data_IF_388688067042
#
_entry.id   IF_388688067042
#
_cell.length_a   1.000
_cell.length_b   1.000
_cell.length_c   1.000
_cell.angle_alpha   90.00
_cell.angle_beta   90.00
_cell.angle_gamma   90.00
#
_symmetry.space_group_name_H-M   'P 1'
#
loop_
_entity.id
_entity.type
_entity.pdbx_description
1 polymer ?
#
# COMPACT_ATOMS: atom_id res chain seq x y z
N UNK A 1 4.62 -4.58 35.41
CA UNK A 1 3.93 -3.38 33.95
C UNK A 1 4.02 -4.30 32.90
N UNK A 2 3.11 -5.13 32.38
CA UNK A 2 3.21 -5.38 30.97
C UNK A 2 2.88 -4.16 30.24
N UNK A 3 3.95 -3.60 29.02
CA UNK A 3 3.67 -3.02 27.88
C UNK A 3 2.85 -2.81 27.21
N UNK A 4 1.24 -3.27 27.32
CA UNK A 4 0.90 -3.66 26.25
C UNK A 4 0.91 -2.08 24.88
N UNK A 5 2.01 -2.32 24.40
CA UNK A 5 2.26 -1.97 23.24
C UNK A 5 1.68 -2.59 21.92
N UNK A 6 0.63 -2.19 20.84
CA UNK A 6 0.66 -2.37 19.94
C UNK A 6 1.54 -1.95 18.76
N UNK A 7 2.49 -2.10 18.78
CA UNK A 7 3.90 -1.88 18.45
C UNK A 7 4.34 -2.57 17.19
N UNK A 8 3.61 -2.91 16.49
CA UNK A 8 4.49 -4.36 15.43
C UNK A 8 3.01 -4.30 14.19
N UNK A 9 1.86 -4.12 14.53
CA UNK A 9 1.41 -3.86 13.15
C UNK A 9 1.35 -3.43 12.01
N UNK A 10 1.61 -3.83 11.06
CA UNK A 10 1.51 -3.04 9.65
C UNK A 10 0.13 -3.44 8.96
N UNK A 11 -0.38 -1.85 8.85
CA UNK A 11 -1.61 -2.15 7.96
C UNK A 11 -1.54 -2.06 6.85
N UNK A 12 -2.31 -2.67 6.29
CA UNK A 12 -2.45 -3.78 4.91
C UNK A 12 -3.25 -3.10 4.05
N UNK A 13 -3.52 -2.01 3.09
CA UNK A 13 -4.33 -1.71 2.26
C UNK A 13 -4.31 -2.39 0.45
N UNK A 14 -5.85 -2.52 -0.02
CA UNK A 14 -5.62 -3.07 -1.28
C UNK A 14 -5.92 -1.66 -1.98
N UNK A 15 -5.08 -2.07 -3.49
CA UNK A 15 -5.72 -0.75 -4.58
C UNK A 15 -5.86 -1.30 -5.78
N UNK A 16 -6.28 -0.67 -6.91
CA UNK A 16 -6.05 -1.33 -7.98
C UNK A 16 -5.81 -0.39 -8.84
N UNK A 17 -4.59 -0.50 -9.69
CA UNK A 17 -4.15 0.24 -10.54
C UNK A 17 -3.81 -0.31 -12.31
N UNK A 18 -3.86 0.41 -13.55
CA UNK A 18 -3.76 0.11 -14.47
C UNK A 18 -2.71 -1.00 -14.16
N UNK A 19 -2.65 -2.40 -15.15
CA UNK A 19 -1.39 -3.04 -15.09
C UNK A 19 0.00 -2.58 -16.01
N UNK A 20 -0.40 -2.02 -16.61
CA UNK A 20 1.29 -1.03 -17.51
C UNK A 20 1.57 -0.43 -16.59
N UNK A 21 1.34 0.64 -15.07
CA UNK A 21 1.57 1.22 -14.33
C UNK A 21 1.89 0.53 -13.28
N UNK A 22 1.50 -0.48 -12.51
CA UNK A 22 2.24 -1.19 -11.85
C UNK A 22 3.56 -1.02 -11.38
N UNK A 23 4.85 -0.90 -12.57
CA UNK A 23 5.88 -0.95 -12.32
C UNK A 23 6.50 0.29 -12.08
N UNK A 24 5.99 1.18 -12.61
CA UNK A 24 5.71 2.89 -12.47
C UNK A 24 5.56 3.15 -11.05
N UNK A 25 4.57 2.88 -10.52
CA UNK A 25 4.18 3.12 -8.93
C UNK A 25 5.10 2.16 -8.33
N UNK A 26 5.69 1.28 -8.52
CA UNK A 26 6.82 0.17 -7.43
C UNK A 26 7.86 1.29 -7.32
N UNK A 27 7.92 1.79 -8.57
CA UNK A 27 9.68 2.63 -8.76
C UNK A 27 9.16 4.09 -7.59
N UNK A 28 8.09 4.52 -8.10
CA UNK A 28 7.46 5.91 -7.12
C UNK A 28 7.65 5.35 -5.61
N UNK A 29 7.40 4.27 -4.95
CA UNK A 29 7.61 3.69 -3.52
C UNK A 29 8.50 3.49 -3.15
N UNK A 30 9.82 2.75 -3.65
CA UNK A 30 10.87 2.61 -3.65
C UNK A 30 11.69 3.70 -3.92
N UNK A 31 11.74 4.88 -3.99
CA UNK A 31 11.79 6.46 -4.06
C UNK A 31 11.78 6.94 -2.37
N UNK A 32 10.86 6.10 -1.76
CA UNK A 32 10.48 6.67 -0.21
C UNK A 32 10.98 5.63 0.41
N UNK A 33 11.92 6.01 1.16
CA UNK A 33 12.81 4.79 1.98
C UNK A 33 12.07 4.49 2.78
N UNK A 34 11.68 2.88 3.14
CA UNK A 34 10.71 2.16 3.93
C UNK A 34 8.91 2.83 4.07
N UNK A 35 8.51 3.67 3.49
CA UNK A 35 7.65 3.97 3.54
C UNK A 35 6.50 2.84 3.56
N UNK A 36 7.06 2.26 2.29
CA UNK A 36 5.81 0.96 2.14
C UNK A 36 6.34 -0.23 1.45
N UNK A 37 5.82 -1.41 1.70
CA UNK A 37 6.00 -2.69 1.45
C UNK A 37 5.07 -2.95 0.05
N UNK A 38 4.99 -2.92 -0.95
CA UNK A 38 4.47 -3.07 -2.04
C UNK A 38 4.46 -4.85 -2.76
N UNK A 39 3.34 -5.33 -2.69
CA UNK A 39 3.06 -6.61 -3.16
C UNK A 39 2.17 -6.47 -4.68
N UNK A 40 2.70 -7.11 -5.43
CA UNK A 40 1.76 -7.27 -6.78
C UNK A 40 0.53 -8.89 -6.09
N UNK A 41 -0.75 -8.67 -6.25
CA UNK A 41 -1.56 -9.59 -5.65
C UNK A 41 -2.09 -10.28 -7.25
N UNK A 42 -2.64 -9.79 -7.86
CA UNK A 42 -3.34 -9.71 -9.63
C UNK A 42 -2.71 -9.04 -10.63
N UNK A 43 -1.26 -9.26 -11.07
CA UNK A 43 -0.70 -8.39 -12.53
C UNK A 43 -2.11 -7.95 -13.54
N UNK A 44 -2.91 -9.14 -14.09
CA UNK A 44 -3.67 -8.76 -14.81
C UNK A 44 -4.75 -7.91 -14.38
N UNK A 45 -5.38 -8.17 -13.47
CA UNK A 45 -5.77 -7.08 -12.82
C UNK A 45 -5.78 -5.66 -12.19
N UNK A 46 -4.36 -5.61 -12.04
CA UNK A 46 -3.62 -4.51 -11.47
C UNK A 46 -4.19 -4.53 -9.90
N UNK A 47 -4.39 -5.69 -9.18
CA UNK A 47 -4.36 -5.67 -7.72
C UNK A 47 -3.02 -5.59 -6.97
N UNK A 48 -2.94 -4.56 -6.42
CA UNK A 48 -1.51 -4.70 -5.34
C UNK A 48 -2.12 -4.23 -4.29
N UNK A 49 -1.05 -5.02 -3.30
CA UNK A 49 -1.18 -4.20 -1.74
C UNK A 49 -0.01 -3.70 -1.29
N UNK A 50 -0.71 -2.18 -0.46
CA UNK A 50 0.76 -2.03 0.48
C UNK A 50 0.22 -2.15 1.87
N UNK A 51 1.59 -2.65 2.40
CA UNK A 51 1.95 -2.32 3.76
C UNK A 51 2.85 -1.61 4.36
N UNK A 52 2.74 -1.01 5.38
CA UNK A 52 3.18 -0.01 6.04
C UNK A 52 3.14 0.12 7.67
N UNK A 53 4.03 0.89 8.08
CA UNK A 53 3.35 0.95 10.16
C UNK A 53 2.26 2.16 10.04
N UNK A 54 1.70 2.37 10.71
CA UNK A 54 0.48 2.59 11.17
C UNK A 54 0.58 4.37 11.68
N UNK A 55 2.33 4.34 12.00
CA UNK A 55 2.72 6.36 11.76
C UNK A 55 3.04 6.36 10.89
N UNK A 56 2.91 5.67 9.49
CA UNK A 56 3.19 6.21 8.36
C UNK A 56 1.96 6.45 7.40
N UNK A 57 0.78 6.31 8.12
CA UNK A 57 -0.57 6.37 7.58
C UNK A 57 -0.65 7.52 6.77
N UNK A 58 -0.80 8.74 7.29
CA UNK A 58 -0.85 10.02 7.03
C UNK A 58 0.03 10.31 5.52
N UNK A 59 1.29 9.72 5.84
CA UNK A 59 2.90 10.29 4.83
C UNK A 59 1.85 8.51 3.53
N UNK A 60 1.55 8.08 4.04
CA UNK A 60 1.16 7.11 2.65
C UNK A 60 -0.11 7.89 1.68
N UNK A 61 -1.08 7.75 2.80
CA UNK A 61 -2.24 8.52 2.40
C UNK A 61 -1.99 9.83 1.62
N UNK A 62 -1.23 10.62 1.64
CA UNK A 62 -0.89 11.62 0.94
C UNK A 62 -0.28 11.64 -0.19
N UNK A 63 0.99 10.67 -0.08
CA UNK A 63 1.44 10.05 -1.49
C UNK A 63 0.37 9.54 -2.78
N UNK A 64 -0.21 8.57 -2.09
CA UNK A 64 -1.28 8.31 -2.62
C UNK A 64 -2.42 9.21 -3.37
N UNK A 65 -2.93 9.97 -2.55
CA UNK A 65 -3.65 11.20 -3.08
C UNK A 65 -3.19 12.38 -4.21
N UNK A 66 -1.53 12.40 -3.90
CA UNK A 66 -0.55 12.55 -4.99
C UNK A 66 -0.65 11.96 -6.43
N UNK A 67 -1.24 11.00 -6.09
CA UNK A 67 -1.17 9.96 -7.56
C UNK A 67 -2.44 9.41 -7.87
N UNK A 68 -3.61 9.72 -7.04
CA UNK A 68 -4.99 9.72 -6.92
C UNK A 68 -5.72 9.03 -8.61
N UNK A 69 -5.24 10.09 -9.95
CA UNK A 69 -5.62 9.74 -10.74
C UNK A 69 -5.55 8.43 -11.49
N UNK A 70 -4.56 7.50 -10.95
CA UNK A 70 -3.89 6.74 -11.27
C UNK A 70 -3.97 5.61 -10.76
N UNK A 71 -4.81 5.70 -9.52
CA UNK A 71 -5.00 4.26 -8.46
C UNK A 71 -5.74 4.56 -8.03
N UNK A 72 -6.79 3.54 -7.25
CA UNK A 72 -8.21 3.37 -6.81
C UNK A 72 -8.36 2.23 -5.70
N UNK A 73 -8.61 2.41 -5.08
CA UNK A 73 -8.84 1.23 -3.67
C UNK A 73 -9.71 0.84 -3.91
N UNK A 74 -9.89 -0.79 -3.64
CA UNK A 74 -10.46 -1.38 -3.63
C UNK A 74 -10.39 -2.28 -2.48
N UNK A 75 -11.55 -2.93 -1.87
CA UNK A 75 -12.00 -3.90 -1.02
C UNK A 75 -11.66 -5.76 -1.14
N UNK A 76 -10.77 -5.77 -0.79
CA UNK A 76 -9.90 -7.35 -1.66
C UNK A 76 -9.95 -7.93 -0.07
N UNK A 77 -11.36 -8.77 -0.28
CA UNK A 77 -11.75 -9.61 0.99
C UNK A 77 -10.63 -11.04 0.59
N UNK A 78 -10.00 -10.93 2.02
CA UNK A 78 -8.91 -11.76 2.68
C UNK A 78 -9.59 -12.96 2.82
N UNK A 79 -9.86 -14.08 1.91
CA UNK A 79 -10.00 -15.74 2.45
C UNK A 79 -9.21 -16.13 3.36
N UNK A 80 -9.06 -16.16 4.37
CA UNK A 80 -8.15 -16.93 5.36
C UNK A 80 -6.99 -17.95 4.81
#
# INVERSE_FOLDING_TARGET
>A
MQSNEPQKELQRIYARIAPEKISLLRFILEGYDGLTIMSTIDPKQGIISLRFHHKLADDVIELLEGISDQITTVKHNVSP
#
